data_IF_784777559766
#
_entry.id   IF_784777559766
#
_cell.length_a   1.000
_cell.length_b   1.000
_cell.length_c   1.000
_cell.angle_alpha   90.00
_cell.angle_beta   90.00
_cell.angle_gamma   90.00
#
_symmetry.space_group_name_H-M   'P 1'
#
loop_
_entity.id
_entity.type
_entity.pdbx_description
1 polymer ?
#
# COMPACT_ATOMS: atom_id res chain seq x y z
N UNK A 1 20.82 -11.11 15.32
CA UNK A 1 20.35 -9.51 15.49
C UNK A 1 19.28 -9.51 14.37
N UNK A 2 17.93 -8.65 14.53
CA UNK A 2 17.05 -9.02 13.51
C UNK A 2 17.60 -7.85 12.66
N UNK A 3 17.52 -7.99 11.59
CA UNK A 3 18.20 -7.04 10.33
C UNK A 3 16.79 -6.08 10.26
N UNK A 4 16.92 -5.25 10.21
CA UNK A 4 15.98 -4.04 9.96
C UNK A 4 16.01 -3.72 8.21
N UNK A 5 15.47 -4.87 7.48
CA UNK A 5 16.08 -4.80 6.21
C UNK A 5 15.18 -3.34 5.64
N UNK A 6 13.42 -2.53 6.10
CA UNK A 6 12.83 -1.92 5.89
C UNK A 6 13.46 -0.41 5.70
N UNK A 7 15.11 -0.12 5.79
CA UNK A 7 15.75 0.82 6.36
C UNK A 7 16.74 0.50 5.24
N UNK A 8 17.00 -0.25 4.12
CA UNK A 8 18.25 -0.77 3.63
C UNK A 8 17.62 -0.04 2.01
N UNK A 9 18.66 -0.16 1.16
CA UNK A 9 18.38 0.19 0.25
C UNK A 9 18.49 -0.75 -0.84
N UNK A 10 17.33 -1.51 -1.63
CA UNK A 10 17.76 -2.77 -2.43
C UNK A 10 18.72 -2.89 -3.11
N UNK A 11 19.79 -4.12 -3.05
CA UNK A 11 20.63 -4.72 -3.98
C UNK A 11 19.73 -5.31 -5.44
N UNK A 12 19.97 -4.15 -6.36
CA UNK A 12 19.99 -5.08 -7.68
C UNK A 12 20.41 -6.04 -8.25
N UNK A 13 21.58 -5.90 -7.67
CA UNK A 13 22.37 -7.19 -8.49
C UNK A 13 23.68 -6.50 -10.01
N UNK A 14 24.23 -7.38 -10.25
CA UNK A 14 24.65 -7.15 -11.67
C UNK A 14 24.51 -8.48 -12.92
N UNK A 15 23.79 -9.07 -12.79
CA UNK A 15 23.22 -10.52 -13.46
C UNK A 15 22.57 -9.84 -14.89
N UNK A 16 22.45 -11.06 -15.80
CA UNK A 16 21.67 -11.01 -16.60
C UNK A 16 20.17 -11.45 -16.85
N UNK A 17 19.76 -12.27 -15.81
CA UNK A 17 18.05 -12.83 -15.88
C UNK A 17 17.49 -11.77 -14.98
N UNK A 18 16.71 -11.27 -14.90
CA UNK A 18 15.54 -10.72 -14.12
C UNK A 18 14.37 -11.04 -13.49
N UNK A 19 14.24 -11.35 -11.79
CA UNK A 19 13.19 -11.40 -11.30
C UNK A 19 12.02 -10.60 -10.96
N UNK A 20 10.70 -10.68 -10.92
CA UNK A 20 10.18 -9.36 -10.44
C UNK A 20 9.77 -9.93 -8.95
N UNK A 21 10.28 -8.76 -8.34
CA UNK A 21 10.37 -8.87 -6.71
C UNK A 21 9.90 -7.51 -6.15
N UNK A 22 9.55 -7.15 -4.91
CA UNK A 22 9.10 -6.24 -4.44
C UNK A 22 9.51 -5.67 -3.25
N UNK A 23 10.69 -4.38 -3.19
CA UNK A 23 11.18 -3.73 -2.29
C UNK A 23 10.43 -2.61 -1.84
N UNK A 24 10.48 -1.91 -0.14
CA UNK A 24 10.27 -1.16 0.65
C UNK A 24 11.26 0.57 0.04
N UNK A 25 10.34 1.11 -0.30
CA UNK A 25 10.60 2.47 -0.37
C UNK A 25 10.53 3.34 0.64
N UNK A 26 11.44 3.83 1.70
CA UNK A 26 11.22 4.24 3.02
C UNK A 26 10.74 5.44 2.70
N UNK A 27 10.85 5.76 2.04
CA UNK A 27 10.74 7.76 1.46
C UNK A 27 9.56 7.95 1.13
N UNK A 28 8.81 6.96 -0.30
CA UNK A 28 7.58 7.28 -0.24
C UNK A 28 6.43 6.14 0.83
N UNK A 29 7.02 5.16 1.86
CA UNK A 29 6.56 3.88 2.63
C UNK A 29 5.62 3.50 1.51
N UNK A 30 6.39 2.85 1.16
CA UNK A 30 5.40 2.15 -0.39
C UNK A 30 6.17 1.01 -0.55
N UNK A 31 5.59 -0.30 -0.90
CA UNK A 31 6.13 -1.62 -1.76
C UNK A 31 6.14 -1.34 -3.00
N UNK A 32 7.28 -1.59 -3.79
CA UNK A 32 7.40 -1.36 -5.60
C UNK A 32 7.68 -2.22 -6.46
N UNK A 33 7.44 -3.02 -6.97
CA UNK A 33 7.69 -4.01 -7.57
C UNK A 33 8.43 -3.10 -9.02
N UNK A 34 9.94 -3.81 -8.36
CA UNK A 34 11.38 -4.24 -9.14
C UNK A 34 11.43 -5.19 -9.81
N UNK A 35 12.70 -4.91 -10.95
CA UNK A 35 13.42 -6.25 -11.31
C UNK A 35 14.66 -6.68 -10.80
N UNK A 36 14.89 -7.50 -10.37
CA UNK A 36 16.49 -7.66 -9.30
C UNK A 36 16.70 -8.89 -10.39
N UNK A 37 18.31 -9.39 -10.16
CA UNK A 37 18.84 -10.38 -10.36
C UNK A 37 18.56 -11.38 -9.70
N UNK A 38 18.13 -13.06 -10.58
CA UNK A 38 18.33 -13.91 -9.78
C UNK A 38 18.77 -14.27 -8.28
N UNK A 39 17.93 -14.12 -7.09
CA UNK A 39 18.92 -14.25 -5.98
C UNK A 39 19.92 -15.15 -5.40
N UNK A 40 20.98 -15.27 -5.64
CA UNK A 40 21.93 -16.10 -5.28
C UNK A 40 22.02 -16.31 -3.62
N UNK A 41 20.82 -17.31 -3.16
CA UNK A 41 20.77 -17.49 -1.70
C UNK A 41 19.50 -17.00 -1.48
N UNK A 42 19.27 -16.93 -0.14
CA UNK A 42 18.04 -16.68 0.91
C UNK A 42 18.11 -15.34 1.18
N UNK A 43 17.12 -14.07 -0.07
CA UNK A 43 16.56 -13.18 0.46
C UNK A 43 15.81 -12.99 1.59
N UNK A 44 16.09 -13.26 3.07
CA UNK A 44 15.14 -12.77 4.01
C UNK A 44 15.68 -11.72 5.06
N UNK A 45 16.91 -11.70 4.35
CA UNK A 45 17.51 -10.46 5.31
C UNK A 45 17.71 -9.23 4.30
N UNK A 46 17.22 -9.14 3.66
CA UNK A 46 17.47 -8.54 2.01
C UNK A 46 15.83 -7.34 1.91
N UNK A 47 16.49 -6.19 1.88
CA UNK A 47 15.22 -5.63 1.36
C UNK A 47 14.16 -6.02 -0.02
N UNK A 48 14.13 -6.97 -0.35
CA UNK A 48 13.35 -7.72 -1.55
C UNK A 48 12.29 -8.96 -0.56
N UNK A 49 11.23 -8.65 -1.65
CA UNK A 49 9.90 -9.70 -0.99
C UNK A 49 9.17 -10.20 -2.01
N UNK A 50 8.88 -11.43 -2.36
CA UNK A 50 8.04 -12.04 -3.47
C UNK A 50 6.55 -11.96 -3.92
N UNK A 51 6.38 -11.32 -3.01
CA UNK A 51 4.69 -10.43 -2.78
C UNK A 51 4.56 -9.27 -1.91
N UNK A 52 4.11 -8.46 -2.81
CA UNK A 52 3.66 -7.19 -2.15
C UNK A 52 2.87 -7.10 -0.64
N UNK A 53 2.42 -8.19 -0.07
CA UNK A 53 1.32 -8.03 0.77
C UNK A 53 2.62 -8.55 1.91
N UNK A 54 3.59 -9.88 1.86
CA UNK A 54 4.69 -9.60 2.76
C UNK A 54 5.75 -8.44 2.71
N UNK A 55 5.89 -7.53 1.48
CA UNK A 55 6.48 -6.32 1.97
C UNK A 55 5.50 -5.49 2.87
N UNK A 56 4.62 -5.28 2.48
CA UNK A 56 3.32 -4.18 3.64
C UNK A 56 3.73 -4.96 4.64
N UNK A 57 3.13 -5.98 4.78
CA UNK A 57 3.30 -6.52 6.25
C UNK A 57 4.43 -6.32 7.39
N UNK A 58 5.48 -6.51 6.19
CA UNK A 58 7.08 -6.32 7.23
C UNK A 58 7.14 -4.86 7.47
N UNK A 59 6.87 -4.15 6.33
CA UNK A 59 7.50 -2.73 6.22
C UNK A 59 6.89 -1.81 6.67
N UNK A 60 5.05 -1.56 5.85
CA UNK A 60 4.60 -0.11 6.17
C UNK A 60 3.65 -0.56 7.58
N UNK A 61 4.68 0.10 8.24
CA UNK A 61 4.07 -0.14 10.00
C UNK A 61 3.29 0.80 10.00
N UNK A 62 2.85 1.92 9.41
CA UNK A 62 1.55 3.31 9.52
C UNK A 62 -0.11 2.59 9.12
N UNK A 63 0.28 1.13 8.39
CA UNK A 63 -1.21 0.59 8.17
C UNK A 63 -1.30 -0.59 8.38
N UNK A 64 -2.55 -0.48 9.12
CA UNK A 64 -3.13 -2.21 10.12
C UNK A 64 -2.61 -2.90 9.01
N UNK A 65 -1.74 -3.93 9.46
CA UNK A 65 -1.76 -5.23 8.81
C UNK A 65 -2.95 -5.80 7.93
N UNK A 66 -3.91 -6.21 8.40
CA UNK A 66 -5.45 -6.19 8.46
C UNK A 66 -5.94 -5.81 7.06
N UNK A 67 -5.28 -5.08 6.70
CA UNK A 67 -5.39 -3.87 5.30
C UNK A 67 -4.92 -4.61 4.03
N UNK A 68 -3.87 -5.33 4.00
CA UNK A 68 -3.33 -6.20 3.57
C UNK A 68 -3.79 -7.59 3.27
N UNK A 69 -4.19 -8.15 4.04
CA UNK A 69 -4.69 -10.04 4.24
C UNK A 69 -6.01 -9.86 3.14
N UNK A 70 -5.97 -10.62 2.06
CA UNK A 70 -6.88 -10.91 0.95
C UNK A 70 -8.48 -11.09 1.89
N UNK A 71 -9.31 -10.57 1.41
CA UNK A 71 -10.41 -11.19 2.31
C UNK A 71 -10.66 -13.12 1.72
N UNK A 72 -9.29 -13.47 1.56
CA UNK A 72 -9.43 -14.68 0.57
C UNK A 72 -10.51 -16.10 1.62
N UNK A 73 -11.45 -16.03 2.62
CA UNK A 73 -12.51 -16.32 3.55
C UNK A 73 -13.49 -16.62 2.38
N UNK A 74 -13.89 -17.39 1.31
CA UNK A 74 -15.09 -17.24 0.77
C UNK A 74 -15.97 -18.51 1.04
N UNK A 75 -16.05 -18.63 2.39
CA UNK A 75 -16.55 -19.93 3.20
C UNK A 75 -18.41 -19.36 3.25
N UNK A 76 -18.96 -20.03 3.16
CA UNK A 76 -20.29 -19.57 2.98
C UNK A 76 -21.55 -19.89 1.59
N UNK A 77 -22.82 -19.20 1.76
CA UNK A 77 -23.44 -19.77 1.07
C UNK A 77 -23.66 -18.24 0.15
N UNK A 78 -23.76 -17.17 1.31
CA UNK A 78 -24.47 -16.08 0.57
C UNK A 78 -23.95 -15.09 -0.27
N UNK A 79 -24.51 -14.04 -0.17
CA UNK A 79 -24.24 -13.28 -1.10
C UNK A 79 -23.98 -11.96 -0.55
N UNK A 80 -23.24 -11.44 -0.18
CA UNK A 80 -23.78 -9.98 0.69
C UNK A 80 -22.25 -9.21 -0.04
N UNK A 81 -23.36 -8.03 -0.61
CA UNK A 81 -22.10 -6.53 -0.71
C UNK A 81 -21.51 -6.24 -0.01
N UNK A 82 -20.06 -6.23 0.13
CA UNK A 82 -19.38 -5.92 1.16
C UNK A 82 -17.83 -4.86 0.76
N UNK A 83 -17.27 -3.95 1.45
CA UNK A 83 -16.11 -3.73 0.76
C UNK A 83 -15.16 -3.97 1.53
N UNK A 84 -13.93 -4.21 0.86
CA UNK A 84 -12.35 -4.71 1.07
C UNK A 84 -11.36 -3.62 0.54
N UNK A 85 -10.04 -3.41 1.02
CA UNK A 85 -9.16 -2.84 0.80
C UNK A 85 -8.17 -3.59 -0.11
N UNK A 86 -7.77 -3.12 -1.29
CA UNK A 86 -7.10 -3.36 -2.12
C UNK A 86 -5.81 -2.39 -1.92
N UNK A 87 -4.49 -2.78 -1.78
CA UNK A 87 -3.12 -2.30 -1.65
C UNK A 87 -2.84 -1.76 -2.99
N UNK A 88 -2.75 -2.44 -4.23
CA UNK A 88 -2.65 -2.63 -5.26
C UNK A 88 -3.08 -1.53 -5.77
N UNK A 89 -4.28 -1.01 -5.80
CA UNK A 89 -4.71 0.29 -6.37
C UNK A 89 -5.39 1.23 -5.68
N UNK A 90 -4.62 1.09 -4.24
CA UNK A 90 -4.97 2.13 -3.03
C UNK A 90 -7.00 2.57 -2.86
N UNK A 91 -7.24 1.79 -3.28
CA UNK A 91 -8.81 1.69 -2.87
C UNK A 91 -9.53 0.79 -2.05
N UNK A 92 -10.88 1.13 -1.72
CA UNK A 92 -11.56 0.44 -1.32
C UNK A 92 -12.68 -0.16 -2.53
N UNK A 93 -12.83 -1.06 -2.33
CA UNK A 93 -13.25 -1.76 -3.86
C UNK A 93 -14.81 -2.85 -3.16
N UNK A 94 -15.62 -2.80 -3.86
CA UNK A 94 -17.05 -3.43 -3.65
C UNK A 94 -16.61 -5.03 -3.87
N UNK A 95 -16.78 -6.03 -3.07
CA UNK A 95 -16.80 -7.50 -3.27
C UNK A 95 -17.84 -8.27 -2.92
N UNK A 96 -18.24 -9.53 -3.50
CA UNK A 96 -18.93 -10.18 -2.83
C UNK A 96 -18.63 -11.21 -1.72
N UNK A 97 -19.28 -11.27 -0.59
CA UNK A 97 -18.85 -11.90 0.42
C UNK A 97 -19.75 -12.89 1.03
N UNK A 98 -19.14 -13.91 1.05
CA UNK A 98 -19.89 -15.43 1.28
C UNK A 98 -20.56 -15.38 2.46
N UNK A 99 -20.46 -15.00 4.01
CA UNK A 99 -21.12 -14.93 5.34
C UNK A 99 -20.25 -15.65 5.91
N UNK A 100 -19.31 -16.04 5.73
CA UNK A 100 -18.50 -17.09 7.17
C UNK A 100 -17.10 -16.54 6.66
N UNK A 101 -16.06 -16.87 7.75
CA UNK A 101 -14.66 -16.91 7.69
C UNK A 101 -14.13 -15.16 8.54
N UNK A 102 -13.17 -14.85 8.73
CA UNK A 102 -12.46 -13.86 9.81
C UNK A 102 -13.06 -12.50 8.62
N UNK A 103 -13.46 -11.31 9.50
CA UNK A 103 -13.90 -10.46 8.56
C UNK A 103 -12.77 -9.36 8.45
N UNK A 104 -11.31 -9.78 8.37
CA UNK A 104 -10.14 -9.03 8.55
C UNK A 104 -10.27 -8.51 6.72
N UNK A 105 -9.65 -7.63 6.81
CA UNK A 105 -10.22 -6.53 5.48
C UNK A 105 -11.65 -6.75 5.23
N UNK A 106 -12.27 -6.84 5.20
CA UNK A 106 -14.05 -6.73 5.32
C UNK A 106 -14.79 -5.72 6.29
N UNK A 107 -15.54 -4.90 5.15
CA UNK A 107 -15.90 -4.00 6.01
C UNK A 107 -17.48 -2.99 5.62
N UNK A 108 -18.33 -2.92 6.00
CA UNK A 108 -20.14 -2.16 5.76
C UNK A 108 -19.79 -1.71 4.67
N UNK A 109 -18.94 -0.54 4.70
CA UNK A 109 -19.33 0.65 4.09
C UNK A 109 -17.82 1.31 3.58
N UNK A 110 -17.64 1.86 2.86
CA UNK A 110 -16.38 2.49 2.10
C UNK A 110 -15.54 3.42 2.61
N UNK A 111 -16.62 4.05 3.53
CA UNK A 111 -16.00 5.20 4.49
C UNK A 111 -15.44 4.67 5.22
N UNK A 112 -15.67 3.47 5.81
CA UNK A 112 -15.29 2.73 7.21
C UNK A 112 -13.91 2.01 6.47
N UNK A 113 -13.80 0.93 5.36
CA UNK A 113 -12.80 1.00 4.76
C UNK A 113 -11.46 2.34 4.58
N UNK A 114 -12.03 3.20 3.83
CA UNK A 114 -11.32 4.38 3.58
C UNK A 114 -10.53 4.98 5.00
N UNK A 115 -11.46 4.80 6.46
CA UNK A 115 -10.98 5.65 7.33
C UNK A 115 -10.16 4.33 7.87
N UNK A 116 -10.33 3.22 7.84
CA UNK A 116 -9.51 1.87 8.63
C UNK A 116 -7.59 1.90 7.57
N UNK A 117 -8.17 1.89 6.30
CA UNK A 117 -6.63 1.29 5.32
C UNK A 117 -6.60 2.36 4.70
N UNK A 118 -7.36 2.91 3.88
CA UNK A 118 -6.92 4.17 2.56
C UNK A 118 -6.31 5.65 2.95
N UNK A 119 -6.80 6.22 4.11
CA UNK A 119 -6.42 7.47 4.92
C UNK A 119 -5.03 6.81 5.28
N UNK A 120 -4.60 5.91 5.76
CA UNK A 120 -3.26 5.57 6.76
C UNK A 120 -2.01 5.36 5.43
N UNK A 121 -2.84 4.56 4.30
CA UNK A 121 -2.01 4.03 3.37
C UNK A 121 -1.73 4.75 2.55
N UNK A 122 -2.38 6.24 2.37
CA UNK A 122 -2.35 6.97 1.20
C UNK A 122 -1.59 8.07 1.68
N UNK A 123 -1.28 8.03 3.58
CA UNK A 123 -0.10 9.13 3.88
C UNK A 123 -0.41 10.92 3.84
N UNK A 124 0.12 11.30 3.67
CA UNK A 124 0.16 12.79 3.02
C UNK A 124 -1.06 13.23 1.82
N UNK A 125 -1.04 12.29 0.57
CA UNK A 125 -2.04 12.36 -0.23
C UNK A 125 -3.60 11.99 0.09
N UNK A 126 -3.82 11.57 1.81
CA UNK A 126 -4.98 11.34 1.78
C UNK A 126 -5.76 12.42 2.04
N UNK A 127 -5.16 13.86 2.23
CA UNK A 127 -5.87 14.90 2.62
C UNK A 127 -6.59 15.93 1.53
N UNK A 128 -7.73 15.60 1.59
CA UNK A 128 -8.16 16.96 0.54
C UNK A 128 -7.78 18.44 1.14
N UNK A 129 -7.63 19.19 0.19
CA UNK A 129 -6.79 20.54 0.05
C UNK A 129 -7.43 21.11 0.27
N UNK A 130 -7.24 22.79 0.99
CA UNK A 130 -8.30 23.98 1.78
C UNK A 130 -7.66 24.74 0.85
N UNK A 131 -7.99 25.76 0.27
CA UNK A 131 -7.52 26.82 -0.19
C UNK A 131 -7.37 28.39 0.58
N UNK A 132 -6.29 29.45 0.23
CA UNK A 132 -5.91 30.38 0.62
C UNK A 132 -4.93 30.07 2.27
N UNK A 133 -4.44 29.44 1.59
CA UNK A 133 -3.15 29.18 3.01
C UNK A 133 -2.21 30.06 3.07
N UNK A 134 -1.60 29.56 4.22
CA UNK A 134 -0.08 31.08 3.96
C UNK A 134 0.97 29.87 3.64
N UNK A 135 1.39 29.53 2.29
CA UNK A 135 2.11 28.99 1.92
C UNK A 135 4.20 29.53 2.80
N UNK A 136 4.40 28.08 2.90
CA UNK A 136 6.19 28.54 3.34
C UNK A 136 6.33 27.49 2.57
N UNK A 137 7.91 26.99 2.80
CA UNK A 137 8.19 26.54 1.22
C UNK A 137 7.98 24.63 1.11
N UNK A 138 6.82 24.74 1.65
CA UNK A 138 6.18 23.38 1.52
C UNK A 138 5.67 22.66 0.60
N UNK A 139 6.30 21.38 -0.22
CA UNK A 139 6.00 20.74 -1.18
C UNK A 139 4.68 20.11 -0.69
N UNK A 140 3.15 20.46 -1.21
CA UNK A 140 2.22 19.57 -0.95
C UNK A 140 1.92 19.24 -2.58
N UNK A 141 1.41 17.56 -2.11
CA UNK A 141 1.26 16.69 -3.06
C UNK A 141 -0.31 16.35 -2.63
N UNK A 142 -0.89 15.50 -3.98
CA UNK A 142 -2.39 14.84 -3.92
C UNK A 142 -2.06 13.66 -4.67
N UNK A 143 -2.92 12.53 -4.52
CA UNK A 143 -3.24 11.60 -5.11
C UNK A 143 -4.28 11.66 -6.59
N UNK A 144 -3.69 11.73 -7.79
CA UNK A 144 -4.72 11.90 -8.69
C UNK A 144 -5.85 10.37 -9.21
N UNK A 145 -6.36 10.16 -8.62
CA UNK A 145 -7.22 8.65 -8.93
C UNK A 145 -7.69 8.50 -10.66
N UNK A 146 -7.62 9.41 -11.16
CA UNK A 146 -7.50 9.30 -13.14
C UNK A 146 -6.61 8.87 -13.31
N UNK A 147 -5.49 9.29 -12.52
CA UNK A 147 -3.88 9.10 -13.69
C UNK A 147 -2.92 8.06 -12.63
N UNK A 148 -3.48 7.34 -11.35
CA UNK A 148 -3.12 7.29 -10.41
C UNK A 148 -1.52 6.92 -10.43
N UNK A 149 -0.96 8.60 -9.99
CA UNK A 149 -0.61 8.99 -9.79
C UNK A 149 -0.08 10.34 -8.97
N UNK A 150 0.93 10.57 -7.80
CA UNK A 150 1.25 11.98 -6.90
C UNK A 150 1.25 12.83 -8.10
N UNK A 151 0.56 14.05 -7.62
CA UNK A 151 1.09 15.32 -8.48
C UNK A 151 0.82 16.70 -7.71
N UNK A 152 1.57 17.53 -7.73
CA UNK A 152 1.81 18.72 -6.73
C UNK A 152 0.38 19.57 -7.29
N UNK A 153 0.38 20.27 -5.90
CA UNK A 153 -1.31 20.94 -5.77
C UNK A 153 -0.46 22.69 -6.21
N UNK A 154 -1.86 22.67 -7.00
CA UNK A 154 -1.66 24.55 -7.09
C UNK A 154 -0.81 25.21 -6.35
N UNK A 155 -0.53 26.42 -6.58
CA UNK A 155 0.03 27.67 -5.41
C UNK A 155 -0.53 28.28 -4.29
N UNK A 156 -2.09 27.70 -4.70
CA UNK A 156 -3.15 28.14 -3.50
C UNK A 156 -3.56 27.12 -3.08
N UNK A 157 -3.40 26.33 -2.96
CA UNK A 157 -3.94 24.91 -2.15
C UNK A 157 -3.09 24.06 -1.28
N UNK A 158 -3.39 23.79 -0.40
CA UNK A 158 -2.48 22.83 1.13
C UNK A 158 -3.42 22.04 1.33
N UNK A 159 -2.79 21.14 2.10
CA UNK A 159 -3.66 20.12 2.41
C UNK A 159 -4.56 20.70 3.75
#
# INVERSE_FOLDING_TARGET
PIVDVCNQDPDIGSGAEDQKLFFYDWRTDNCIEGKFDYPEGEIYDENKFVDQETCNTKCRKNVPKGCFEDPKYRWGKEDIERWTYDSFSLKCEKFRWKGLGPIVNIFESEAECNKTCGIADLGLCAYRYRTHCKHGDDLYIWYDYKEQRCKIFPPDYCP
#
